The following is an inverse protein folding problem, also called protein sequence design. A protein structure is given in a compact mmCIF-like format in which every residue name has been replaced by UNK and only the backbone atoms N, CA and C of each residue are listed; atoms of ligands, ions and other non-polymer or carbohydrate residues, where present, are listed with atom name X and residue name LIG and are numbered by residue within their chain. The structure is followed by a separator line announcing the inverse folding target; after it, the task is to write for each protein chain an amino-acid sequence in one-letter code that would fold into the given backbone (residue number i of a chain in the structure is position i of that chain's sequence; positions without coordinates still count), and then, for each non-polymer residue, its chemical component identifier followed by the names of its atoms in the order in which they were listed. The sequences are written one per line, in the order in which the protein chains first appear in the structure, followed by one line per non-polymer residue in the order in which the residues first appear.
data_IF_403711399138
#
_entry.id   IF_403711399138
#
_cell.length_a   1.000
_cell.length_b   1.000
_cell.length_c   1.000
_cell.angle_alpha   90.00
_cell.angle_beta   90.00
_cell.angle_gamma   90.00
#
_symmetry.space_group_name_H-M   'P 1'
#
loop_
_entity.id
_entity.type
_entity.pdbx_description
1 polymer ?
#
# COMPACT_ATOMS: atom_id res chain seq x y z
N UNK A 1 1.76 6.04 -8.71
CA UNK A 1 0.12 5.00 -7.80
C UNK A 1 -0.73 5.85 -8.59
N UNK A 2 -1.49 5.78 -9.18
CA UNK A 2 -2.73 6.52 -9.47
C UNK A 2 -4.22 6.03 -8.78
N UNK A 3 -4.59 6.91 -8.39
CA UNK A 3 -6.17 6.67 -7.63
C UNK A 3 -7.29 6.43 -8.83
N UNK A 4 -7.83 5.55 -8.88
CA UNK A 4 -8.81 5.43 -10.43
C UNK A 4 -10.35 6.36 -9.95
N UNK A 5 -9.89 7.59 -10.02
CA UNK A 5 -10.68 8.59 -10.18
C UNK A 5 -12.21 8.73 -11.29
N UNK A 6 -11.69 8.10 -12.48
CA UNK A 6 -12.32 8.74 -13.72
C UNK A 6 -13.84 8.70 -13.46
N UNK A 7 -14.73 7.68 -12.58
CA UNK A 7 -16.22 7.76 -12.72
C UNK A 7 -16.79 8.85 -12.01
N UNK A 8 -15.94 9.48 -10.64
CA UNK A 8 -16.89 10.54 -10.14
C UNK A 8 -16.72 12.11 -11.15
N UNK A 9 -15.56 11.70 -12.28
CA UNK A 9 -14.99 12.97 -13.22
C UNK A 9 -16.15 13.22 -14.04
N UNK A 10 -16.43 11.65 -14.04
CA UNK A 10 -17.93 11.79 -15.42
C UNK A 10 -18.78 12.60 -14.92
N UNK A 11 -18.93 12.45 -13.85
CA UNK A 11 -20.48 13.26 -12.93
C UNK A 11 -20.45 14.23 -12.40
N UNK A 12 -19.32 15.32 -13.47
CA UNK A 12 -19.16 16.85 -12.77
C UNK A 12 -18.00 16.92 -11.91
N UNK A 13 -17.30 15.73 -11.13
CA UNK A 13 -16.37 15.37 -9.98
C UNK A 13 -17.05 15.85 -8.81
N UNK A 14 -16.41 16.80 -7.92
CA UNK A 14 -16.82 16.72 -6.90
C UNK A 14 -17.15 18.74 -5.94
N UNK A 15 -17.86 18.66 -4.74
CA UNK A 15 -17.83 19.94 -4.53
C UNK A 15 -17.62 19.98 -2.97
N UNK A 16 -16.42 21.06 -3.00
CA UNK A 16 -16.39 21.47 -1.33
C UNK A 16 -16.77 22.53 -1.74
N UNK A 17 -17.58 23.33 -0.73
CA UNK A 17 -17.77 24.95 -0.53
C UNK A 17 -18.50 25.13 -1.49
N UNK A 18 -18.73 24.33 -2.06
CA UNK A 18 -19.61 24.98 -3.50
C UNK A 18 -18.69 25.35 -4.85
N UNK A 19 -17.44 24.90 -4.50
CA UNK A 19 -16.73 24.96 -6.00
C UNK A 19 -16.25 23.55 -6.69
N UNK A 20 -16.85 23.23 -7.67
CA UNK A 20 -16.56 21.86 -8.24
C UNK A 20 -15.28 21.79 -8.68
N UNK A 21 -14.37 20.64 -8.21
CA UNK A 21 -13.20 19.98 -8.44
C UNK A 21 -13.14 18.62 -8.91
N UNK A 22 -12.30 18.72 -9.72
CA UNK A 22 -11.34 17.10 -10.91
C UNK A 22 -10.98 16.26 -9.59
N UNK A 23 -11.68 15.18 -9.43
CA UNK A 23 -11.45 13.87 -8.12
C UNK A 23 -9.82 13.61 -8.42
N UNK A 24 -9.82 13.39 -9.77
CA UNK A 24 -8.55 12.70 -10.47
C UNK A 24 -7.10 14.32 -10.37
N UNK A 25 -7.48 15.27 -9.98
CA UNK A 25 -6.63 16.18 -9.37
C UNK A 25 -6.11 16.38 -8.00
N UNK A 26 -7.37 16.16 -7.51
CA UNK A 26 -7.14 16.42 -6.20
C UNK A 26 -7.42 15.43 -4.82
N UNK A 27 -8.14 14.13 -5.58
CA UNK A 27 -7.44 12.91 -4.82
C UNK A 27 -5.75 12.55 -4.74
N UNK A 28 -5.29 12.00 -3.44
CA UNK A 28 -4.30 11.35 -3.51
C UNK A 28 -4.64 10.28 -2.59
N UNK A 29 -3.56 9.09 -3.23
CA UNK A 29 -3.67 7.68 -2.00
C UNK A 29 -3.11 8.16 -1.14
N UNK A 30 -4.71 7.76 -0.03
CA UNK A 30 -3.65 8.11 1.95
C UNK A 30 -4.09 6.73 2.70
N UNK A 31 -4.21 5.25 1.90
CA UNK A 31 -3.86 4.48 2.47
C UNK A 31 -3.01 3.41 2.46
N UNK A 32 -1.72 2.74 3.03
CA UNK A 32 -1.18 2.48 2.83
C UNK A 32 -0.32 1.24 3.81
N UNK A 33 -0.46 0.40 3.39
CA UNK A 33 0.22 -0.97 4.28
C UNK A 33 1.60 -1.17 4.38
N UNK A 34 2.04 -1.56 5.42
CA UNK A 34 3.62 -1.55 6.08
C UNK A 34 3.60 -3.61 6.30
N UNK A 35 4.53 -4.21 5.38
CA UNK A 35 4.63 -5.94 5.88
C UNK A 35 5.65 -6.05 5.92
N UNK A 36 6.04 -6.77 7.08
CA UNK A 36 8.04 -7.19 7.29
C UNK A 36 8.18 -8.40 6.12
N UNK A 37 9.20 -8.05 5.81
CA UNK A 37 10.17 -9.09 4.87
C UNK A 37 10.20 -10.41 5.57
N UNK A 38 9.31 -11.53 5.46
CA UNK A 38 9.80 -12.50 6.65
C UNK A 38 10.72 -13.76 5.72
N UNK A 39 11.14 -13.65 4.80
CA UNK A 39 11.91 -14.72 4.38
C UNK A 39 12.87 -14.08 2.94
N UNK A 40 13.79 -14.50 2.25
CA UNK A 40 14.60 -14.00 0.83
C UNK A 40 15.08 -15.29 0.70
N UNK A 41 14.34 -16.47 0.54
CA UNK A 41 14.73 -17.68 0.21
C UNK A 41 15.79 -17.75 -1.22
N UNK A 42 15.83 -16.93 -2.36
CA UNK A 42 16.90 -16.47 -3.49
C UNK A 42 16.48 -15.26 -3.35
N UNK A 43 17.62 -14.77 -4.04
CA UNK A 43 17.99 -13.60 -4.30
C UNK A 43 16.87 -12.71 -5.02
N UNK A 44 15.97 -13.05 -5.97
CA UNK A 44 15.60 -12.29 -6.52
C UNK A 44 13.72 -12.21 -6.32
N UNK A 45 13.59 -12.89 -4.64
CA UNK A 45 12.46 -13.32 -4.34
C UNK A 45 12.46 -12.63 -2.92
N UNK A 46 11.48 -11.85 -2.46
CA UNK A 46 11.36 -11.73 -0.91
C UNK A 46 9.79 -12.05 -0.59
N UNK A 47 9.84 -12.67 1.02
CA UNK A 47 8.27 -13.12 1.40
C UNK A 47 7.85 -11.95 1.92
N UNK A 48 7.06 -11.37 2.21
CA UNK A 48 6.26 -10.04 2.87
C UNK A 48 5.16 -10.70 3.90
N UNK A 49 5.18 -10.68 5.40
CA UNK A 49 3.96 -10.63 6.15
C UNK A 49 2.92 -10.12 5.64
N UNK A 50 2.20 -10.00 4.69
CA UNK A 50 0.73 -9.73 3.75
C UNK A 50 0.18 -10.46 2.52
N UNK A 51 -0.81 -10.75 2.97
CA UNK A 51 -1.64 -11.75 2.22
C UNK A 51 -3.06 -11.11 1.55
N UNK A 52 -4.11 -12.22 1.39
CA UNK A 52 -5.10 -11.44 0.57
C UNK A 52 -6.29 -11.30 1.66
N UNK A 53 -5.74 -11.79 3.31
CA UNK A 53 -6.66 -11.61 4.41
C UNK A 53 -6.05 -9.92 4.88
N UNK A 54 -5.39 -9.28 4.16
CA UNK A 54 -4.73 -7.76 4.56
C UNK A 54 -5.06 -7.12 3.17
N UNK A 55 -5.09 -7.64 2.20
CA UNK A 55 -4.72 -6.87 0.86
C UNK A 55 -5.94 -7.18 0.05
N UNK A 56 -6.86 -6.71 -0.97
CA UNK A 56 -7.73 -7.00 -1.85
C UNK A 56 -7.14 -6.96 -3.06
N UNK A 57 -7.42 -8.23 -4.13
CA UNK A 57 -6.24 -8.25 -5.15
C UNK A 57 -7.53 -7.86 -6.65
N UNK A 58 -9.00 -7.72 -6.14
CA UNK A 58 -9.40 -7.81 -7.30
C UNK A 58 -9.41 -6.60 -8.41
N UNK A 59 -8.22 -5.71 -8.42
CA UNK A 59 -8.34 -4.21 -9.27
C UNK A 59 -6.99 -4.39 -9.31
N UNK A 60 -5.92 -5.72 -9.22
CA UNK A 60 -4.10 -5.50 -8.85
C UNK A 60 -4.01 -6.00 -7.93
N UNK A 61 -2.16 -6.16 -8.21
CA UNK A 61 -1.98 -6.24 -6.60
C UNK A 61 -1.43 -5.14 -6.12
N UNK A 62 -0.99 -5.05 -4.56
CA UNK A 62 -0.46 -4.23 -4.15
C UNK A 62 1.14 -3.52 -4.75
N UNK A 63 1.22 -2.15 -5.10
CA UNK A 63 2.55 -1.57 -5.25
C UNK A 63 3.66 -1.38 -4.47
N UNK A 64 4.81 -1.98 -4.40
CA UNK A 64 5.64 -1.55 -3.48
C UNK A 64 6.24 -0.28 -3.56
N UNK A 65 6.27 0.81 -2.61
CA UNK A 65 6.58 1.90 -2.88
C UNK A 65 8.19 2.47 -2.07
N UNK A 66 7.94 1.91 -0.99
CA UNK A 66 9.37 2.18 -0.08
C UNK A 66 9.96 0.78 0.91
N UNK A 67 11.27 0.91 0.97
CA UNK A 67 11.40 -0.34 1.91
C UNK A 67 12.40 0.02 3.49
N UNK A 68 12.31 0.13 4.40
CA UNK A 68 12.54 0.50 5.58
C UNK A 68 13.56 -0.48 6.39
N UNK A 69 15.00 0.23 6.61
CA UNK A 69 15.84 -0.74 7.67
C UNK A 69 16.18 -0.04 9.35
N UNK A 70 15.79 -0.44 9.84
CA UNK A 70 16.15 0.37 11.30
C UNK A 70 15.46 1.56 11.61
N UNK A 71 13.95 1.93 10.72
CA UNK A 71 12.92 2.99 10.28
C UNK A 71 13.72 4.09 9.96
N UNK A 72 14.96 3.71 8.73
CA UNK A 72 15.59 4.57 7.75
C UNK A 72 14.42 4.22 6.16
N UNK A 73 14.04 5.46 5.40
CA UNK A 73 14.44 4.08 4.15
C UNK A 73 15.46 4.19 3.24
N UNK A 74 15.48 2.64 2.39
CA UNK A 74 16.90 2.62 1.88
C UNK A 74 16.59 3.48 0.55
N UNK A 75 17.78 3.41 0.18
CA UNK A 75 18.04 3.53 -1.10
C UNK A 75 17.48 2.93 -2.41
N UNK A 76 16.35 2.57 -2.58
CA UNK A 76 16.29 1.73 -3.54
C UNK A 76 15.15 2.01 -4.33
N UNK A 77 15.12 1.54 -5.76
CA UNK A 77 14.08 2.13 -6.70
C UNK A 77 13.12 1.15 -6.46
N UNK A 78 12.05 1.19 -5.63
CA UNK A 78 10.66 0.39 -5.42
C UNK A 78 9.83 0.30 -7.30
N UNK A 79 10.36 1.42 -8.20
CA UNK A 79 10.10 1.01 -9.38
C UNK A 79 10.16 -0.42 -9.92
N UNK A 80 10.77 -1.32 -9.51
CA UNK A 80 11.71 -2.70 -10.21
C UNK A 80 10.82 -3.48 -9.64
N UNK A 81 10.35 -3.57 -8.15
CA UNK A 81 9.87 -4.03 -6.99
C UNK A 81 8.33 -4.73 -7.82
N UNK A 82 8.09 -6.04 -7.77
CA UNK A 82 6.43 -6.84 -8.37
C UNK A 82 5.91 -7.07 -7.21
N UNK A 83 4.68 -7.21 -6.60
CA UNK A 83 4.00 -8.47 -5.95
C UNK A 83 3.80 -9.18 -7.26
N UNK A 84 3.97 -10.77 -7.67
CA UNK A 84 3.65 -11.33 -8.24
C UNK A 84 3.02 -12.37 -7.82
N UNK A 85 2.51 -12.65 -6.35
CA UNK A 85 1.47 -13.49 -5.98
C UNK A 85 1.33 -13.23 -4.97
N UNK A 86 0.07 -13.54 -3.87
CA UNK A 86 -0.41 -13.40 -2.65
C UNK A 86 -0.98 -14.78 -2.45
N UNK A 87 -0.93 -15.33 -0.94
CA UNK A 87 -1.48 -16.27 -0.38
C UNK A 87 -2.69 -15.15 1.03
N UNK A 88 -3.03 -16.26 1.32
CA UNK A 88 -3.68 -16.16 2.52
C UNK A 88 -2.97 -14.67 3.52
N UNK A 89 -1.86 -15.04 3.65
CA UNK A 89 -0.73 -14.48 5.03
C UNK A 89 0.67 -14.22 4.44
N UNK A 90 0.67 -14.20 3.07
CA UNK A 90 2.19 -13.61 2.32
C UNK A 90 1.69 -13.47 1.01
N UNK A 91 3.20 -12.61 0.65
CA UNK A 91 2.87 -11.68 -0.68
C UNK A 91 4.69 -11.69 -1.38
N UNK A 92 4.52 -12.56 -2.33
CA UNK A 92 5.44 -12.59 -3.18
C UNK A 92 6.16 -11.94 -3.71
N UNK A 93 7.11 -10.74 -3.87
CA UNK A 93 7.85 -9.81 -4.10
C UNK A 93 9.01 -10.22 -5.00
N UNK A 94 8.75 -10.31 -6.35
CA UNK A 94 9.92 -9.98 -7.31
C UNK A 94 10.76 -9.03 -7.48
N UNK A 95 11.87 -9.39 -6.52
CA UNK A 95 13.19 -8.32 -7.08
C UNK A 95 14.48 -8.42 -7.93
N UNK A 96 14.95 -7.03 -8.08
CA UNK A 96 16.41 -7.61 -8.60
C UNK A 96 17.48 -8.61 -7.60
N UNK A 97 18.48 -9.72 -8.17
CA UNK A 97 19.38 -10.63 -7.54
C UNK A 97 20.18 -9.34 -6.96
N UNK A 98 20.43 -8.15 -7.24
CA UNK A 98 21.30 -7.55 -6.63
C UNK A 98 20.65 -6.31 -5.25
N UNK A 99 19.47 -6.04 -5.20
CA UNK A 99 18.85 -5.43 -4.12
C UNK A 99 19.07 -5.53 -2.77
N UNK A 100 19.19 -4.47 -2.00
CA UNK A 100 20.19 -4.92 -0.85
C UNK A 100 18.54 -4.86 0.61
N UNK A 101 17.84 -6.15 -0.02
CA UNK A 101 16.26 -6.51 1.06
C UNK A 101 17.21 -7.57 1.70
N UNK A 102 16.58 -7.69 3.11
CA UNK A 102 17.12 -8.18 4.03
C UNK A 102 16.04 -9.04 5.18
N UNK A 103 15.55 -9.89 5.22
CA UNK A 103 14.58 -10.51 6.66
C UNK A 103 14.81 -9.27 7.93
N UNK A 104 13.66 -8.70 8.32
CA UNK A 104 13.21 -7.93 9.02
C UNK A 104 13.21 -6.24 8.58
N UNK A 105 13.38 -6.43 7.36
CA UNK A 105 12.99 -5.35 6.51
C UNK A 105 11.41 -4.72 6.17
N UNK A 106 10.87 -3.77 6.52
CA UNK A 106 9.36 -3.18 6.09
C UNK A 106 9.21 -2.63 4.66
N UNK A 107 8.79 -2.83 4.27
CA UNK A 107 7.62 -2.59 2.92
C UNK A 107 6.55 -1.96 2.69
N UNK A 108 6.49 -0.61 2.53
CA UNK A 108 5.31 0.69 2.39
C UNK A 108 4.60 -0.48 1.06
N UNK A 109 3.35 -0.69 0.87
CA UNK A 109 2.37 -0.98 -0.22
C UNK A 109 1.51 0.40 -0.28
N UNK A 110 1.31 0.52 -1.60
CA UNK A 110 -0.12 1.40 -2.29
C UNK A 110 -0.46 0.08 -2.33
N UNK A 111 -2.54 0.73 -2.43
CA UNK A 111 -3.09 -0.29 -2.63
C UNK A 111 -3.97 0.86 -3.60
N UNK A 112 -4.78 0.01 -5.19
CA UNK A 112 -5.63 1.28 -5.94
C UNK A 112 -6.92 1.07 -5.56
N UNK A 113 -7.45 0.42 -4.78
CA UNK A 113 -8.41 0.76 -4.28
C UNK A 113 -8.34 0.33 -2.66
N UNK A 114 -8.28 1.19 -1.99
CA UNK A 114 -8.63 1.41 -0.55
C UNK A 114 -9.34 1.27 0.28
N UNK A 115 -10.24 1.08 -0.59
CA UNK A 115 -11.63 1.33 0.30
C UNK A 115 -12.16 -0.38 0.24
N UNK A 116 -11.63 -0.91 -0.92
CA UNK A 116 -11.89 -2.73 -0.70
C UNK A 116 -11.15 -3.08 0.29
N UNK A 117 -10.29 -2.86 1.12
CA UNK A 117 -9.57 -3.18 2.14
C UNK A 117 -9.83 -2.39 3.66
N UNK A 118 -10.72 -1.87 3.55
CA UNK A 118 -11.34 -1.07 4.97
C UNK A 118 -11.71 -2.09 5.64
N UNK A 119 -12.75 -3.21 5.69
CA UNK A 119 -13.32 -4.06 5.73
C UNK A 119 -12.82 -5.14 6.68
N UNK A 120 -10.90 -5.39 6.02
CA UNK A 120 -9.95 -6.26 6.80
C UNK A 120 -9.46 -5.88 7.57
N UNK A 121 -9.52 -4.80 8.34
CA UNK A 121 -9.16 -4.24 9.23
C UNK A 121 -10.14 -3.55 10.34
N UNK A 122 -10.28 -4.01 11.92
CA UNK A 122 -10.88 -3.25 12.95
C UNK A 122 -10.12 -1.85 13.26
N UNK A 123 -9.65 -1.78 12.98
CA UNK A 123 -8.57 -0.22 13.10
C UNK A 123 -7.65 0.06 12.45
N UNK A 124 -7.64 1.62 11.44
CA UNK A 124 -6.71 1.72 10.66
C UNK A 124 -6.48 3.10 11.13
N UNK A 125 -5.20 3.33 11.57
CA UNK A 125 -4.27 4.50 12.11
C UNK A 125 -3.98 5.63 10.81
N UNK A 126 -4.18 7.39 11.56
CA UNK A 126 -3.89 8.08 10.87
C UNK A 126 -2.53 8.53 11.49
N UNK A 127 -1.78 8.87 10.40
CA UNK A 127 -0.41 9.05 10.86
C UNK A 127 0.15 10.61 10.50
N UNK A 128 0.99 11.06 11.07
CA UNK A 128 1.01 12.49 10.54
C UNK A 128 2.37 12.63 9.30
N UNK A 129 2.69 13.80 9.42
CA UNK A 129 3.92 13.65 7.90
C UNK A 129 5.34 12.93 8.41
N UNK A 130 5.40 12.75 9.87
CA UNK A 130 7.02 12.15 10.22
C UNK A 130 6.52 10.83 10.43
N UNK A 131 5.34 10.01 10.07
CA UNK A 131 4.64 8.68 10.47
C UNK A 131 4.72 8.35 11.59
N UNK A 132 4.29 9.47 12.77
CA UNK A 132 3.67 9.12 13.84
C UNK A 132 2.23 8.89 14.14
N UNK A 133 2.17 8.31 14.60
CA UNK A 133 0.27 8.11 14.69
C UNK A 133 -0.63 8.92 15.79
N UNK A 134 -1.11 9.37 14.78
CA UNK A 134 -1.95 10.41 15.67
C UNK A 134 -3.48 10.00 15.87
N UNK A 135 -4.07 9.09 15.29
CA UNK A 135 -5.24 8.93 15.46
C UNK A 135 -5.78 7.63 15.26
N UNK A 136 -6.44 6.81 15.67
CA UNK A 136 -6.67 5.67 15.65
C UNK A 136 -8.76 5.39 15.27
N UNK A 137 -8.94 4.94 14.10
CA UNK A 137 -9.97 5.24 13.51
C UNK A 137 -10.73 3.67 13.47
N UNK A 138 -11.42 3.13 14.40
CA UNK A 138 -12.09 1.92 14.86
C UNK A 138 -12.99 1.63 13.43
N UNK A 139 -13.36 0.58 12.32
CA UNK A 139 -14.11 0.21 11.84
C UNK A 139 -14.94 -0.66 12.13
N UNK A 140 -16.20 -0.97 11.57
CA UNK A 140 -17.68 -1.73 11.80
C UNK A 140 -18.36 -2.17 11.18
N UNK A 141 -17.67 -3.42 10.28
CA UNK A 141 -17.92 -4.80 9.86
C UNK A 141 -18.10 -5.75 10.03
N UNK A 142 -19.15 -6.29 9.38
CA UNK A 142 -19.73 -7.54 9.94
C UNK A 142 -19.47 -8.83 9.30
#
# INVERSE_FOLDING_TARGET
MTVRSAPLDARKGFAIGGISASARHSFRPALRLWAEVLSRPEPGLAICGMGMRDVSFDQGFPTPLTVFRARKPLPMPAARAEVVKLNDQHSFLSIAPSDDIAVGDVVEFGISHPCTCLDRYRVIFGVDATGHVRHAFPTWFG
#
